data_IF_613890390359
#
_entry.id   IF_613890390359
#
_cell.length_a   1.000
_cell.length_b   1.000
_cell.length_c   1.000
_cell.angle_alpha   90.00
_cell.angle_beta   90.00
_cell.angle_gamma   90.00
#
_symmetry.space_group_name_H-M   'P 1'
#
loop_
_entity.id
_entity.type
_entity.pdbx_description
1 polymer ?
#
# COMPACT_ATOMS: atom_id res chain seq x y z
N UNK A 1 13.74 7.87 15.83
CA UNK A 1 14.11 7.18 14.80
C UNK A 1 13.41 5.51 14.73
N UNK A 2 12.17 5.36 13.97
CA UNK A 2 11.64 3.89 13.67
C UNK A 2 13.09 3.39 13.23
N UNK A 3 13.38 2.43 14.15
CA UNK A 3 14.29 0.83 13.54
C UNK A 3 13.61 -0.15 12.72
N UNK A 4 13.42 0.40 11.48
CA UNK A 4 12.91 -0.39 10.54
C UNK A 4 13.52 -2.01 10.52
N UNK A 5 12.96 -3.32 11.31
CA UNK A 5 13.56 -4.02 11.06
C UNK A 5 13.47 -4.82 9.72
N UNK A 6 14.79 -6.07 9.61
CA UNK A 6 14.10 -5.92 7.93
C UNK A 6 12.90 -7.38 8.34
N UNK A 7 12.86 -8.39 9.19
CA UNK A 7 12.11 -9.10 9.43
C UNK A 7 10.49 -8.57 9.75
N UNK A 8 9.93 -7.81 9.74
CA UNK A 8 8.94 -6.60 9.76
C UNK A 8 8.09 -6.30 8.00
N UNK A 9 8.74 -6.88 7.51
CA UNK A 9 8.07 -6.70 5.87
C UNK A 9 8.67 -7.52 4.74
N UNK A 10 7.70 -7.98 4.05
CA UNK A 10 8.63 -8.76 2.84
C UNK A 10 9.47 -7.83 2.10
N UNK A 11 10.67 -8.70 1.91
CA UNK A 11 11.66 -8.30 0.85
C UNK A 11 11.50 -8.44 0.27
N UNK A 12 11.04 -7.27 -1.02
CA UNK A 12 11.30 -7.53 -2.51
C UNK A 12 12.50 -6.79 -2.93
N UNK A 13 13.03 -7.63 -3.84
CA UNK A 13 14.51 -7.19 -4.40
C UNK A 13 14.25 -6.53 -5.33
N UNK A 14 15.24 -5.43 -6.08
CA UNK A 14 14.87 -4.26 -7.12
C UNK A 14 13.97 -4.80 -8.22
N UNK A 15 14.60 -6.16 -8.94
CA UNK A 15 13.76 -6.51 -9.91
C UNK A 15 12.28 -7.15 -9.32
N UNK A 16 12.06 -7.65 -8.67
CA UNK A 16 10.40 -7.69 -8.14
C UNK A 16 9.43 -6.35 -8.04
N UNK A 17 9.97 -5.65 -7.82
CA UNK A 17 9.47 -3.76 -7.43
C UNK A 17 9.21 -3.28 -9.11
N UNK A 18 10.60 -3.71 -9.58
CA UNK A 18 10.21 -3.46 -11.03
C UNK A 18 9.18 -3.71 -11.87
N UNK A 19 9.30 -5.34 -11.85
CA UNK A 19 8.52 -6.18 -12.52
C UNK A 19 6.96 -5.90 -11.59
N UNK A 20 6.71 -5.85 -10.59
CA UNK A 20 5.08 -5.35 -10.52
C UNK A 20 4.73 -3.77 -10.65
N UNK A 21 5.77 -3.02 -10.97
CA UNK A 21 5.14 -1.97 -11.45
C UNK A 21 4.59 -1.75 -10.38
N UNK A 22 5.07 -1.54 -9.39
CA UNK A 22 4.53 -0.52 -7.76
C UNK A 22 3.80 0.67 -7.66
N UNK A 23 4.93 1.54 -8.50
CA UNK A 23 3.97 2.77 -8.13
C UNK A 23 5.02 3.68 -9.86
N UNK A 24 5.81 3.01 -10.52
CA UNK A 24 6.37 3.17 -11.75
C UNK A 24 6.33 2.23 -12.80
N UNK A 25 6.14 2.20 -13.90
CA UNK A 25 6.12 1.33 -15.06
C UNK A 25 7.36 0.97 -15.84
N UNK A 26 7.30 0.03 -16.54
CA UNK A 26 8.62 -0.37 -16.82
C UNK A 26 9.60 0.69 -18.25
N UNK A 27 8.63 1.37 -18.42
CA UNK A 27 8.56 2.41 -19.99
C UNK A 27 9.03 3.78 -18.80
N UNK A 28 9.00 3.49 -17.57
CA UNK A 28 9.41 5.09 -16.54
C UNK A 28 8.18 6.04 -16.31
N UNK A 29 7.54 5.50 -16.79
CA UNK A 29 5.59 6.48 -16.17
C UNK A 29 4.96 5.86 -14.85
N UNK A 30 4.06 6.75 -14.67
CA UNK A 30 3.36 6.57 -13.60
C UNK A 30 2.09 5.94 -13.64
N UNK A 31 1.50 6.03 -15.51
CA UNK A 31 0.27 5.09 -15.87
C UNK A 31 0.19 3.96 -15.44
N UNK A 32 -1.20 2.94 -15.57
CA UNK A 32 -1.09 1.41 -15.74
C UNK A 32 -0.15 0.66 -14.08
N UNK A 33 0.14 1.33 -13.07
CA UNK A 33 1.06 0.92 -11.77
C UNK A 33 -0.30 0.79 -10.89
N UNK A 34 0.14 -0.25 -9.94
CA UNK A 34 -0.49 -0.89 -8.85
C UNK A 34 -0.94 0.33 -8.30
N UNK A 35 -0.69 1.23 -8.26
CA UNK A 35 -0.64 2.39 -6.98
C UNK A 35 -1.60 3.60 -8.20
N UNK A 36 -1.79 3.60 -9.38
CA UNK A 36 -2.60 4.19 -10.26
C UNK A 36 -3.94 3.81 -9.92
N UNK A 37 -4.41 2.31 -10.16
CA UNK A 37 -5.44 1.89 -9.58
C UNK A 37 -5.59 1.72 -8.37
N UNK A 38 -5.24 1.59 -7.29
CA UNK A 38 -5.67 1.87 -6.08
C UNK A 38 -5.56 3.24 -5.00
N UNK A 39 -4.30 4.21 -5.56
CA UNK A 39 -4.72 5.40 -4.98
C UNK A 39 -5.64 6.63 -5.73
N UNK A 40 -6.76 6.07 -4.67
CA UNK A 40 -8.04 6.83 -4.36
C UNK A 40 -8.10 8.03 -3.13
N UNK A 41 -7.11 8.19 -2.61
CA UNK A 41 -6.87 8.88 -1.24
C UNK A 41 -7.28 10.20 -1.30
N UNK A 42 -8.02 10.81 -0.96
CA UNK A 42 -8.71 12.14 -0.47
C UNK A 42 -7.87 13.32 -0.45
N UNK A 43 -6.57 12.67 0.30
CA UNK A 43 -5.43 13.54 0.91
C UNK A 43 -4.40 13.50 0.06
N UNK A 44 -3.38 14.34 -0.33
CA UNK A 44 -2.07 14.07 -0.45
C UNK A 44 -0.89 12.96 0.08
N UNK A 45 -1.13 13.24 1.69
CA UNK A 45 -0.68 12.67 2.55
C UNK A 45 -1.18 11.30 2.94
N UNK A 46 -2.33 10.87 1.97
CA UNK A 46 -3.07 9.72 2.08
C UNK A 46 -1.85 8.84 1.06
N UNK A 47 -1.91 9.51 0.20
CA UNK A 47 -1.44 9.01 -1.69
C UNK A 47 0.20 8.76 -0.63
N UNK A 48 0.47 9.67 -0.40
CA UNK A 48 2.04 8.99 0.10
C UNK A 48 2.59 7.98 0.93
N UNK A 49 1.05 7.81 2.17
CA UNK A 49 1.25 7.03 2.69
C UNK A 49 0.92 5.27 2.23
N UNK A 50 -0.45 5.56 1.31
CA UNK A 50 -0.61 3.86 0.81
C UNK A 50 1.16 3.47 0.14
N UNK A 51 1.35 4.26 -0.77
CA UNK A 51 2.52 4.15 -1.87
C UNK A 51 3.45 3.70 -0.91
N UNK A 52 4.03 3.78 0.05
CA UNK A 52 4.72 3.39 1.07
C UNK A 52 4.63 2.37 1.31
N UNK A 53 3.30 2.08 1.72
CA UNK A 53 2.93 0.45 2.41
C UNK A 53 3.04 -1.14 1.36
N UNK A 54 2.64 -0.19 -0.21
CA UNK A 54 2.64 -0.55 -0.93
C UNK A 54 4.19 -1.08 -1.23
N UNK A 55 5.31 -0.58 -1.26
CA UNK A 55 6.47 -0.76 -1.39
C UNK A 55 6.97 -1.72 -0.02
N UNK A 56 6.34 -1.53 0.94
CA UNK A 56 6.78 -1.97 2.55
C UNK A 56 5.76 -3.31 2.90
N UNK A 57 5.18 -4.34 2.32
CA UNK A 57 4.67 -5.52 2.69
C UNK A 57 4.56 -5.62 4.28
N UNK A 58 3.67 -5.42 4.84
CA UNK A 58 4.12 -6.13 6.87
C UNK A 58 3.67 -7.27 6.76
N UNK A 59 4.31 -7.77 7.66
CA UNK A 59 4.37 -9.22 8.11
C UNK A 59 3.49 -9.46 9.21
N UNK A 60 3.18 -8.53 10.11
CA UNK A 60 2.65 -8.70 11.65
C UNK A 60 0.93 -8.89 11.22
N UNK A 61 0.54 -10.43 11.82
CA UNK A 61 -0.27 -10.65 11.19
C UNK A 61 -1.49 -9.56 12.29
N UNK A 62 -1.35 -9.56 13.65
CA UNK A 62 -1.81 -8.73 14.64
C UNK A 62 -2.28 -7.11 13.87
N UNK A 63 -1.59 -6.91 13.00
CA UNK A 63 -1.48 -5.51 12.57
C UNK A 63 -2.41 -5.62 11.26
N UNK A 64 -2.35 -6.60 10.63
CA UNK A 64 -3.01 -6.83 9.69
C UNK A 64 -4.13 -7.00 9.84
N UNK A 65 -4.65 -7.77 10.71
CA UNK A 65 -6.12 -8.27 10.85
C UNK A 65 -6.49 -6.48 11.67
N UNK A 66 -5.92 -6.42 12.31
CA UNK A 66 -6.73 -4.59 12.72
C UNK A 66 -6.66 -3.63 11.91
N UNK A 67 -6.11 -3.58 10.86
CA UNK A 67 -6.28 -2.92 9.35
C UNK A 67 -7.66 -3.58 8.43
N UNK A 68 -7.81 -5.21 8.40
CA UNK A 68 -9.02 -5.55 7.66
C UNK A 68 -10.12 -5.24 8.57
N UNK A 69 -10.37 -5.10 10.37
CA UNK A 69 -11.37 -4.87 10.55
C UNK A 69 -11.94 -3.26 10.37
N UNK A 70 -10.75 -2.59 10.80
CA UNK A 70 -10.89 -0.88 10.66
C UNK A 70 -11.35 -0.95 8.72
N UNK A 71 -11.30 -1.48 8.17
CA UNK A 71 -11.94 -1.52 6.66
C UNK A 71 -13.37 -2.09 6.54
N UNK A 72 -13.12 -3.10 7.64
CA UNK A 72 -14.52 -3.95 7.54
C UNK A 72 -15.76 -2.82 7.97
N UNK A 73 -15.08 -2.20 9.38
CA UNK A 73 -16.20 -1.37 9.96
C UNK A 73 -16.24 -0.13 9.48
N UNK A 74 -15.03 0.73 8.49
CA UNK A 74 -15.88 1.68 7.76
C UNK A 74 -17.06 1.72 6.85
N UNK A 75 -16.62 0.39 6.00
CA UNK A 75 -17.63 -0.25 5.35
C UNK A 75 -19.38 -0.72 5.44
N UNK A 76 -18.86 -1.24 6.25
CA UNK A 76 -20.68 -1.65 7.32
C UNK A 76 -21.38 -0.46 7.53
N UNK A 77 -20.34 0.79 8.15
CA UNK A 77 -21.09 1.84 8.54
C UNK A 77 -21.17 2.92 7.64
N UNK A 78 -21.20 2.74 6.44
CA UNK A 78 -21.85 3.46 5.01
C UNK A 78 -21.66 4.60 4.68
N UNK A 79 -20.12 5.03 5.28
CA UNK A 79 -19.59 6.28 4.79
C UNK A 79 -19.43 6.05 3.40
N UNK A 80 -20.00 5.50 2.27
CA UNK A 80 -19.71 5.45 1.34
C UNK A 80 -20.92 4.67 0.56
N UNK A 81 -21.78 5.93 0.10
CA UNK A 81 -22.71 5.31 -0.52
C UNK A 81 -22.19 5.09 -2.06
N UNK A 82 -22.29 4.38 -3.06
CA UNK A 82 -21.71 4.42 -4.45
C UNK A 82 -22.62 5.58 -5.24
#
# INVERSE_FOLDING_TARGET
>A
LTFDHQDQSVILDAATRRNLEITQNLAGGTDNTLAAVLDQCATPMGSRMLKRWLHQPMRCIETLNNRLDAIGEIKEQALFAD
#
